data_IF_866945232090
#
_entry.id   IF_866945232090
#
_cell.length_a   1.000
_cell.length_b   1.000
_cell.length_c   1.000
_cell.angle_alpha   90.00
_cell.angle_beta   90.00
_cell.angle_gamma   90.00
#
_symmetry.space_group_name_H-M   'P 1'
#
loop_
_entity.id
_entity.type
_entity.pdbx_description
1 polymer ?
#
# COMPACT_ATOMS: atom_id res chain seq x y z
N UNK A 1 -2.28 35.27 -12.26
CA UNK A 1 -2.45 33.42 -12.20
C UNK A 1 -1.44 32.85 -11.25
N UNK A 2 -0.50 33.37 -11.21
CA UNK A 2 1.08 32.81 -10.64
C UNK A 2 0.90 32.11 -9.25
N UNK A 3 0.25 33.38 -8.66
CA UNK A 3 -0.46 33.75 -7.10
C UNK A 3 -0.97 31.59 -7.06
N UNK A 4 -2.09 32.20 -7.95
CA UNK A 4 -3.47 31.24 -7.31
C UNK A 4 -3.12 29.78 -7.65
N UNK A 5 -1.76 29.33 -8.48
CA UNK A 5 -1.07 28.39 -9.07
C UNK A 5 -0.38 27.69 -7.59
N UNK A 6 0.36 28.77 -6.75
CA UNK A 6 1.50 28.64 -6.18
C UNK A 6 0.39 28.02 -4.89
N UNK A 7 -0.66 28.78 -4.35
CA UNK A 7 -1.44 28.67 -3.08
C UNK A 7 -1.98 26.98 -3.78
N UNK A 8 -2.76 26.78 -4.68
CA UNK A 8 -3.17 25.66 -4.91
C UNK A 8 -2.34 24.26 -4.71
N UNK A 9 -0.80 24.78 -5.34
CA UNK A 9 0.08 23.39 -5.39
C UNK A 9 0.65 23.18 -3.49
N UNK A 10 0.55 24.53 -3.05
CA UNK A 10 0.68 24.20 -1.66
C UNK A 10 0.07 23.68 -0.49
N UNK A 11 -1.49 23.68 -1.37
CA UNK A 11 -2.41 23.00 -0.73
C UNK A 11 -2.32 21.32 -0.49
N UNK A 12 -2.31 20.97 -2.04
CA UNK A 12 -1.73 19.66 -2.54
C UNK A 12 -0.71 18.96 -1.33
N UNK A 13 0.22 19.69 -1.39
CA UNK A 13 1.23 19.42 -0.52
C UNK A 13 1.46 19.03 0.89
N UNK A 14 0.40 19.75 1.26
CA UNK A 14 0.21 19.72 3.01
C UNK A 14 -0.99 18.72 2.99
N UNK A 15 -2.09 18.10 2.04
CA UNK A 15 -2.74 17.13 2.40
C UNK A 15 -1.97 15.91 1.89
N UNK A 16 -0.72 16.18 1.07
CA UNK A 16 -0.07 15.01 0.95
C UNK A 16 1.00 14.62 2.50
N UNK A 17 1.47 15.21 2.92
CA UNK A 17 2.29 15.16 4.30
C UNK A 17 1.35 14.91 5.45
N UNK A 18 0.45 14.87 5.58
CA UNK A 18 -0.34 14.71 6.41
C UNK A 18 -1.04 13.59 6.25
N UNK A 19 -1.37 12.74 5.14
CA UNK A 19 -1.73 11.50 4.49
C UNK A 19 -0.58 10.95 5.37
N UNK A 20 0.38 11.22 4.85
CA UNK A 20 1.98 10.44 4.52
C UNK A 20 2.47 10.22 6.30
N UNK A 21 1.96 11.76 7.17
CA UNK A 21 2.48 11.37 8.27
C UNK A 21 1.24 10.35 9.62
N UNK A 22 0.19 10.28 8.57
CA UNK A 22 -1.06 9.83 9.20
C UNK A 22 -1.14 8.41 8.62
N UNK A 23 -0.24 8.01 7.56
CA UNK A 23 0.13 6.71 7.67
C UNK A 23 0.96 5.82 8.33
N UNK A 24 2.38 6.75 8.26
CA UNK A 24 3.55 5.88 9.64
C UNK A 24 2.83 6.11 10.43
N UNK A 25 2.21 7.35 11.39
CA UNK A 25 1.76 6.62 12.87
C UNK A 25 0.62 5.47 12.76
N UNK A 26 -0.53 5.49 11.52
CA UNK A 26 -1.15 4.30 12.06
C UNK A 26 -0.42 3.07 12.04
N UNK A 27 0.53 3.14 10.79
CA UNK A 27 1.11 1.97 10.84
C UNK A 27 1.69 1.51 12.41
N UNK A 28 2.91 2.36 12.68
CA UNK A 28 3.74 2.42 13.46
C UNK A 28 2.49 1.59 15.25
N UNK A 29 1.30 2.06 15.12
CA UNK A 29 0.15 2.10 16.16
C UNK A 29 -0.25 0.72 15.96
N UNK A 30 -0.69 0.16 15.19
CA UNK A 30 -1.17 -1.06 14.11
C UNK A 30 -0.91 -2.51 15.49
N UNK A 31 0.29 -2.75 15.75
CA UNK A 31 0.59 -3.25 16.91
C UNK A 31 -0.23 -3.47 17.81
N UNK A 32 0.20 -2.24 18.53
CA UNK A 32 -0.74 -1.49 20.13
C UNK A 32 -2.25 -1.48 19.76
N UNK A 33 -2.24 -1.06 18.66
CA UNK A 33 -3.96 -1.62 19.04
C UNK A 33 -4.70 -2.78 18.75
N UNK A 34 -4.03 -3.49 18.20
CA UNK A 34 -4.21 -4.54 17.87
C UNK A 34 -4.40 -5.61 19.39
N UNK A 35 -3.25 -5.33 20.35
CA UNK A 35 -3.04 -5.72 21.42
C UNK A 35 -5.09 -5.28 22.48
N UNK A 36 -4.73 -3.99 22.23
CA UNK A 36 -5.40 -3.02 22.76
C UNK A 36 -7.06 -3.47 23.23
N UNK A 37 -7.42 -3.87 21.78
CA UNK A 37 -8.92 -4.34 21.40
C UNK A 37 -8.79 -5.95 20.64
N UNK A 38 -7.74 -6.46 20.94
CA UNK A 38 -7.37 -8.36 21.06
C UNK A 38 -8.32 -8.47 19.56
N UNK A 39 -8.05 -7.51 18.55
CA UNK A 39 -8.43 -7.83 17.00
C UNK A 39 -6.91 -7.99 16.56
N UNK A 40 -6.88 -9.19 15.35
CA UNK A 40 -5.66 -8.85 14.57
C UNK A 40 -5.57 -8.28 13.61
N UNK A 41 -5.84 -6.82 13.52
CA UNK A 41 -5.61 -5.62 12.26
C UNK A 41 -4.73 -5.95 11.47
N UNK A 42 -3.50 -6.56 11.76
CA UNK A 42 -2.76 -7.28 10.91
C UNK A 42 -3.16 -8.20 9.77
N UNK A 43 -4.01 -8.48 9.89
CA UNK A 43 -5.43 -9.45 9.03
C UNK A 43 -5.63 -8.64 7.87
N UNK A 44 -6.61 -7.28 7.83
CA UNK A 44 -6.60 -6.53 7.42
C UNK A 44 -5.90 -5.88 6.11
N UNK A 45 -4.45 -5.84 6.20
CA UNK A 45 -3.59 -5.95 5.22
C UNK A 45 -2.92 -4.34 5.75
N UNK A 46 -2.68 -3.64 7.07
CA UNK A 46 -3.02 -2.26 6.83
C UNK A 46 -2.12 -1.43 6.03
N UNK A 47 -1.19 -1.97 6.01
CA UNK A 47 0.20 -1.06 5.12
C UNK A 47 -0.85 -0.71 3.61
N UNK A 48 -1.38 -2.14 3.09
CA UNK A 48 -1.94 -1.62 1.51
C UNK A 48 -2.77 -0.70 1.43
N UNK A 49 -4.04 -0.72 2.97
CA UNK A 49 -5.28 0.74 3.07
C UNK A 49 -4.56 1.55 2.98
N UNK A 50 -3.27 1.94 3.34
CA UNK A 50 -2.21 3.31 3.86
C UNK A 50 -1.87 3.66 2.21
N UNK A 51 -1.33 2.42 1.78
CA UNK A 51 -0.64 2.79 0.29
C UNK A 51 -2.25 3.06 -1.20
N UNK A 52 -3.09 2.18 -0.56
CA UNK A 52 -4.41 2.81 -1.42
C UNK A 52 -4.78 4.56 -1.20
N UNK A 53 -4.51 4.62 -0.47
CA UNK A 53 -5.37 5.74 0.15
C UNK A 53 -3.75 6.83 -0.25
N UNK A 54 -2.61 6.54 -0.14
CA UNK A 54 -1.87 7.73 -1.10
C UNK A 54 -1.68 7.30 -2.37
N UNK A 55 -2.20 6.49 -3.17
CA UNK A 55 -2.65 6.27 -4.52
C UNK A 55 -3.56 7.16 -4.86
N UNK A 56 -4.68 7.07 -4.32
CA UNK A 56 -5.22 7.64 -4.56
C UNK A 56 -6.01 9.34 -4.36
N UNK A 57 -5.35 9.70 -3.71
CA UNK A 57 -5.36 11.10 -2.77
C UNK A 57 -3.57 11.78 -3.15
N UNK A 58 -2.52 11.23 -3.76
CA UNK A 58 -1.23 11.43 -3.64
C UNK A 58 -0.68 11.18 -5.23
N UNK A 59 0.76 11.52 -5.12
CA UNK A 59 1.44 11.12 -6.36
C UNK A 59 1.98 10.14 -6.63
N UNK A 60 2.57 9.94 -8.01
CA UNK A 60 3.31 8.39 -8.32
C UNK A 60 4.43 8.48 -7.42
N UNK A 61 5.39 9.23 -6.91
CA UNK A 61 6.44 9.28 -6.42
C UNK A 61 6.49 9.17 -4.33
N UNK A 62 5.02 9.77 -4.36
CA UNK A 62 4.55 9.46 -3.14
C UNK A 62 4.44 8.49 -2.49
N UNK A 63 3.58 8.13 -3.27
CA UNK A 63 3.16 6.44 -3.66
C UNK A 63 4.24 5.23 -3.40
N UNK A 64 5.13 5.65 -4.05
CA UNK A 64 6.20 4.38 -3.99
C UNK A 64 6.73 5.00 -2.35
N UNK A 65 7.10 6.45 -1.98
CA UNK A 65 8.21 6.54 -0.70
C UNK A 65 6.99 5.87 0.06
N UNK A 66 6.00 5.55 0.09
CA UNK A 66 4.73 5.16 0.98
C UNK A 66 4.93 3.47 0.61
N UNK A 67 5.22 3.33 -0.35
CA UNK A 67 5.03 1.49 -0.13
C UNK A 67 6.86 1.08 0.48
N UNK A 68 7.75 1.70 0.17
CA UNK A 68 9.01 1.56 1.07
C UNK A 68 9.02 1.99 2.47
N UNK A 69 8.54 3.23 2.45
CA UNK A 69 8.55 3.52 3.91
C UNK A 69 7.93 3.09 4.83
N UNK A 70 6.70 2.32 4.50
CA UNK A 70 5.39 1.56 5.79
C UNK A 70 6.58 0.43 6.49
N UNK A 71 6.70 -0.33 5.49
CA UNK A 71 7.23 -1.84 5.87
C UNK A 71 9.03 -1.63 6.59
N UNK A 72 9.69 -0.71 6.44
CA UNK A 72 10.69 -0.05 6.57
C UNK A 72 10.63 0.41 8.19
N UNK A 73 9.94 1.79 8.05
CA UNK A 73 9.32 2.56 9.81
C UNK A 73 8.88 1.54 10.64
N UNK A 74 8.14 0.53 10.15
CA UNK A 74 7.33 -0.70 11.10
C UNK A 74 8.23 -1.51 11.53
N UNK A 75 9.36 -2.14 10.54
CA UNK A 75 10.46 -3.16 11.27
C UNK A 75 11.64 -2.01 11.89
N UNK A 76 11.93 -0.84 12.02
CA UNK A 76 12.81 -0.47 12.71
C UNK A 76 12.61 0.42 13.71
N UNK A 77 11.33 0.64 14.18
CA UNK A 77 10.52 1.06 15.01
C UNK A 77 10.40 0.09 15.96
N UNK A 78 9.49 -1.05 15.41
CA UNK A 78 8.95 -2.19 15.77
C UNK A 78 9.19 -3.79 16.11
N UNK A 79 10.43 -3.83 15.37
CA UNK A 79 11.06 -4.83 15.11
C UNK A 79 9.93 -5.94 14.69
N UNK A 80 8.74 -5.38 14.24
CA UNK A 80 8.21 -6.22 13.51
C UNK A 80 7.59 -5.67 12.21
N UNK A 81 6.88 -6.04 11.27
CA UNK A 81 7.89 -7.41 10.81
C UNK A 81 9.39 -7.62 10.76
N UNK A 82 9.98 -8.39 10.59
CA UNK A 82 11.02 -9.26 10.31
C UNK A 82 11.97 -8.21 9.35
N UNK A 83 13.20 -8.29 9.03
CA UNK A 83 13.63 -8.07 8.53
C UNK A 83 13.29 -8.54 6.68
N UNK A 84 13.25 -9.64 6.84
CA UNK A 84 12.77 -10.46 5.61
C UNK A 84 11.93 -10.66 5.22
N UNK A 85 10.33 -10.07 6.26
CA UNK A 85 9.15 -9.93 5.77
C UNK A 85 9.07 -8.71 5.57
N UNK A 86 10.01 -7.83 5.99
CA UNK A 86 9.71 -6.31 5.57
C UNK A 86 10.62 -6.18 3.60
N UNK A 87 10.89 -6.74 3.39
CA UNK A 87 11.62 -7.00 1.76
C UNK A 87 10.61 -7.56 1.22
N UNK A 88 10.00 -8.73 1.22
CA UNK A 88 9.11 -9.33 0.91
C UNK A 88 8.19 -7.97 0.73
N UNK A 89 7.19 -7.40 1.69
CA UNK A 89 6.04 -6.57 2.24
C UNK A 89 6.53 -5.42 1.21
N UNK A 90 7.80 -4.59 1.41
CA UNK A 90 8.09 -3.47 0.39
C UNK A 90 8.43 -3.88 -1.17
N UNK A 91 8.81 -4.93 -1.66
CA UNK A 91 8.72 -5.63 -2.99
C UNK A 91 7.29 -6.28 -3.40
N UNK A 92 6.48 -5.82 -2.39
CA UNK A 92 4.66 -6.34 -3.26
C UNK A 92 4.50 -5.27 -3.29
N UNK A 93 4.63 -4.17 -2.11
CA UNK A 93 3.65 -2.56 -1.87
C UNK A 93 4.52 -1.86 -3.12
N UNK A 94 5.34 -1.72 -3.61
CA UNK A 94 6.24 -1.28 -4.66
C UNK A 94 5.90 -2.25 -5.61
N UNK A 95 5.53 -3.28 -6.40
CA UNK A 95 5.29 -3.58 -7.04
C UNK A 95 3.89 -3.03 -7.57
N UNK A 96 2.81 -3.29 -6.42
CA UNK A 96 1.37 -2.99 -6.76
C UNK A 96 1.20 -1.37 -7.08
N UNK A 97 2.09 -0.43 -6.96
CA UNK A 97 2.07 0.92 -7.28
C UNK A 97 2.83 0.86 -8.72
N UNK A 98 3.46 0.59 -8.95
CA UNK A 98 3.78 0.55 -10.41
C UNK A 98 3.04 -0.14 -10.93
N UNK A 99 2.22 -1.43 -10.82
CA UNK A 99 1.14 -1.98 -11.63
C UNK A 99 -0.18 -0.82 -11.50
N UNK A 100 -0.12 -0.29 -10.83
CA UNK A 100 -1.48 0.60 -10.92
C UNK A 100 -1.25 1.72 -11.83
N UNK A 101 0.18 1.98 -12.01
CA UNK A 101 0.52 3.30 -12.74
C UNK A 101 0.10 2.58 -13.84
N UNK A 102 0.47 1.40 -14.57
CA UNK A 102 0.48 1.08 -15.85
C UNK A 102 -0.86 1.04 -16.12
N UNK A 103 -1.61 -0.10 -15.01
CA UNK A 103 -2.91 -0.43 -15.14
C UNK A 103 -4.23 0.68 -15.92
N UNK A 104 -3.79 1.64 -14.92
CA UNK A 104 -4.65 3.17 -15.15
C UNK A 104 -4.62 3.79 -16.12
N UNK A 105 -3.79 3.23 -16.99
CA UNK A 105 -3.47 4.15 -18.40
C UNK A 105 -4.46 3.55 -19.27
N UNK A 106 -4.73 2.40 -18.71
CA UNK A 106 -5.83 1.23 -20.19
C UNK A 106 -7.03 1.13 -19.26
N UNK A 107 -7.42 0.85 -18.04
CA UNK A 107 -8.52 0.21 -17.30
C UNK A 107 -9.60 1.63 -16.51
N UNK A 108 -10.29 1.53 -15.95
CA UNK A 108 -10.94 2.60 -14.70
C UNK A 108 -10.08 1.98 -13.65
N UNK A 109 -10.10 2.96 -12.82
CA UNK A 109 -9.64 2.61 -10.94
C UNK A 109 -9.93 1.45 -10.62
N UNK A 110 -10.94 1.01 -10.23
CA UNK A 110 -11.44 -0.44 -10.09
C UNK A 110 -10.72 -1.34 -10.46
N UNK A 111 -10.18 -1.95 -11.94
CA UNK A 111 -9.77 -2.55 -12.35
C UNK A 111 -8.03 -2.52 -12.30
N UNK A 112 -7.72 -1.27 -12.28
CA UNK A 112 -6.58 -0.92 -11.82
C UNK A 112 -6.03 -1.07 -10.69
N UNK A 113 -7.26 -0.94 -9.78
CA UNK A 113 -6.47 -1.77 -8.32
C UNK A 113 -6.67 -3.28 -8.33
N UNK A 114 -7.92 -3.46 -8.68
CA UNK A 114 -8.37 -4.99 -8.64
C UNK A 114 -6.97 -5.63 -8.95
N UNK A 115 -6.08 -5.61 -10.18
CA UNK A 115 -5.57 -6.49 -10.81
C UNK A 115 -3.80 -6.09 -10.27
N UNK A 116 -3.88 -5.02 -10.13
CA UNK A 116 -2.44 -4.37 -9.36
C UNK A 116 -2.19 -4.79 -7.92
N UNK A 117 -3.19 -5.41 -7.27
CA UNK A 117 -3.29 -6.22 -5.64
C UNK A 117 -3.04 -7.54 -5.90
N UNK A 118 -4.19 -8.25 -7.14
CA UNK A 118 -3.93 -9.49 -7.52
C UNK A 118 -2.65 -10.05 -7.95
N UNK A 119 -1.88 -9.32 -9.09
CA UNK A 119 -0.91 -9.85 -9.56
C UNK A 119 0.10 -9.68 -8.40
N UNK A 120 0.14 -8.42 -7.42
CA UNK A 120 1.35 -8.43 -6.82
C UNK A 120 1.10 -9.24 -5.48
N UNK A 121 -0.02 -9.67 -5.21
CA UNK A 121 -0.20 -10.97 -4.21
C UNK A 121 0.86 -12.26 -4.78
N UNK A 122 0.08 -12.39 -6.14
CA UNK A 122 0.81 -13.61 -6.88
C UNK A 122 2.61 -13.44 -6.78
N UNK A 123 3.11 -12.21 -6.94
CA UNK A 123 4.35 -12.18 -6.62
C UNK A 123 4.87 -11.85 -5.29
N UNK A 124 4.20 -11.91 -4.27
CA UNK A 124 4.38 -11.78 -3.29
C UNK A 124 4.83 -13.30 -2.54
N UNK A 125 3.57 -14.30 -2.88
CA UNK A 125 4.18 -15.62 -2.49
C UNK A 125 5.11 -16.46 -3.65
N UNK A 126 5.11 -15.89 -4.47
CA UNK A 126 6.54 -16.43 -5.51
C UNK A 126 7.69 -16.69 -4.72
N UNK A 127 8.10 -14.57 -4.42
CA UNK A 127 9.16 -14.47 -3.37
C UNK A 127 8.92 -14.75 -2.39
N UNK A 128 7.84 -15.38 -1.46
CA UNK A 128 7.67 -16.07 -0.20
C UNK A 128 8.44 -17.47 -0.20
N UNK A 129 8.00 -17.58 -1.09
CA UNK A 129 8.18 -19.27 -1.70
C UNK A 129 10.09 -19.75 -1.99
N UNK A 130 10.04 -18.14 -2.64
CA UNK A 130 11.89 -18.48 -2.63
C UNK A 130 12.38 -18.09 -1.40
N UNK A 131 12.24 -17.43 -0.68
CA UNK A 131 12.52 -17.40 0.69
C UNK A 131 12.79 -18.60 1.49
N UNK A 132 11.55 -19.17 1.90
CA UNK A 132 10.93 -20.83 2.27
C UNK A 132 12.33 -21.63 1.72
N UNK A 133 12.06 -21.77 0.37
CA UNK A 133 13.65 -23.12 -0.02
C UNK A 133 15.21 -22.22 0.32
N UNK A 134 15.37 -21.09 0.56
CA UNK A 134 16.42 -20.55 0.96
C UNK A 134 16.79 -20.40 2.58
N UNK A 135 15.54 -21.19 3.50
CA UNK A 135 15.73 -21.70 4.89
C UNK A 135 15.54 -19.61 5.52
N UNK A 136 15.19 -18.60 4.94
CA UNK A 136 14.96 -17.75 5.08
C UNK A 136 13.75 -17.36 6.12
N UNK A 137 12.89 -18.48 5.92
CA UNK A 137 11.16 -18.02 6.81
C UNK A 137 10.73 -19.44 6.57
N UNK A 138 9.95 -19.55 7.98
CA UNK A 138 9.19 -20.67 8.33
C UNK A 138 8.68 -21.25 7.32
N UNK A 139 8.29 -22.37 7.30
CA UNK A 139 7.46 -23.01 6.24
C UNK A 139 5.98 -23.03 6.43
N UNK A 140 5.06 -22.67 5.24
CA UNK A 140 3.99 -22.14 5.67
C UNK A 140 3.81 -20.86 4.92
N UNK A 141 3.37 -20.79 3.43
CA UNK A 141 3.00 -20.54 2.37
C UNK A 141 1.77 -19.52 2.48
N UNK A 142 0.66 -19.89 3.03
CA UNK A 142 -0.42 -18.95 3.17
C UNK A 142 -0.71 -18.81 4.76
N UNK A 143 -0.19 -17.98 4.95
CA UNK A 143 -0.22 -17.52 6.68
C UNK A 143 -1.28 -16.37 7.20
N UNK A 144 -2.12 -16.31 5.97
CA UNK A 144 -3.23 -14.64 5.84
C UNK A 144 -4.35 -15.42 5.66
N UNK A 145 -5.45 -15.54 6.08
CA UNK A 145 -6.69 -15.78 5.50
C UNK A 145 -6.81 -15.21 4.37
N UNK A 146 -7.22 -16.67 3.29
CA UNK A 146 -7.23 -16.32 1.28
C UNK A 146 -8.63 -15.38 1.91
N UNK A 147 -10.02 -15.60 2.70
CA UNK A 147 -10.88 -14.88 2.05
C UNK A 147 -11.30 -13.11 2.97
N UNK A 148 -9.86 -13.28 3.69
CA UNK A 148 -9.94 -11.70 4.07
C UNK A 148 -9.10 -11.07 2.92
N UNK A 149 -8.09 -11.63 2.40
CA UNK A 149 -7.15 -10.53 1.68
C UNK A 149 -8.61 -10.53 0.31
N UNK A 150 -9.33 -11.10 0.19
CA UNK A 150 -10.25 -11.44 -1.20
C UNK A 150 -11.47 -10.03 -0.73
N UNK A 151 -11.84 -10.15 0.59
CA UNK A 151 -12.68 -8.96 0.81
C UNK A 151 -11.95 -7.76 1.19
N UNK A 152 -10.76 -7.45 1.59
CA UNK A 152 -9.76 -6.29 1.21
C UNK A 152 -9.61 -5.87 -0.07
N UNK A 153 -8.86 -6.40 -0.60
CA UNK A 153 -9.32 -6.08 -2.21
C UNK A 153 -9.98 -5.85 -3.11
N UNK A 154 -11.48 -6.01 -2.51
CA UNK A 154 -12.63 -5.46 -3.31
C UNK A 154 -13.14 -4.39 -2.82
N UNK A 155 -12.57 -4.21 -1.13
CA UNK A 155 -13.16 -3.07 -0.80
C UNK A 155 -12.23 -2.22 -1.24
N UNK A 156 -10.78 -2.27 -1.36
CA UNK A 156 -9.81 -0.76 -1.55
C UNK A 156 -9.64 -0.97 -3.13
N UNK A 157 -10.19 -1.57 -3.81
CA UNK A 157 -10.53 -1.45 -5.42
C UNK A 157 -12.17 -0.39 -5.63
N UNK A 158 -12.99 -1.11 -5.04
CA UNK A 158 -14.29 -0.32 -4.70
C UNK A 158 -14.08 1.35 -4.42
N UNK A 159 -12.83 1.86 -3.21
CA UNK A 159 -12.80 2.80 -2.76
C UNK A 159 -12.08 3.77 -4.04
N UNK A 160 -11.04 3.06 -4.64
CA UNK A 160 -10.37 3.90 -5.89
C UNK A 160 -11.36 4.52 -6.99
N UNK A 161 -12.47 3.44 -6.96
CA UNK A 161 -13.53 3.91 -8.01
C UNK A 161 -14.36 4.78 -7.52
N UNK A 162 -14.59 4.92 -6.10
CA UNK A 162 -15.79 5.75 -5.51
C UNK A 162 -15.48 6.83 -5.51
N UNK A 163 -13.83 7.22 -5.17
CA UNK A 163 -13.04 8.84 -5.51
C UNK A 163 -12.52 9.18 -6.99
N UNK A 164 -12.92 8.25 -7.60
CA UNK A 164 -12.93 8.67 -9.00
C UNK A 164 -11.40 9.07 -9.47
N UNK A 165 -10.34 7.78 -9.10
CA UNK A 165 -8.77 7.99 -8.70
C UNK A 165 -8.68 8.30 -10.43
N UNK A 166 -9.22 7.66 -11.28
CA UNK A 166 -8.72 8.01 -12.86
C UNK A 166 -8.38 9.98 -12.90
N UNK A 167 -8.08 10.76 -12.32
CA UNK A 167 -7.67 12.15 -12.44
C UNK A 167 -6.16 11.53 -12.95
N UNK A 168 -5.71 10.36 -13.05
CA UNK A 168 -4.83 10.14 -14.18
C UNK A 168 -4.64 10.12 -15.50
N UNK A 169 -5.62 10.78 -16.27
CA UNK A 169 -5.79 11.48 -17.73
C UNK A 169 -5.29 13.17 -17.74
N UNK A 170 -4.94 13.69 -16.37
CA UNK A 170 -3.98 15.09 -16.31
C UNK A 170 -3.01 15.06 -15.65
N UNK A 171 -1.75 14.64 -16.33
CA UNK A 171 -0.25 15.24 -15.72
C UNK A 171 0.69 14.95 -16.35
N UNK A 172 0.72 14.18 -17.79
CA UNK A 172 1.69 14.71 -18.51
C UNK A 172 2.04 15.74 -18.97
N UNK A 173 2.94 16.72 -18.12
CA UNK A 173 3.98 17.73 -18.68
C UNK A 173 5.23 17.21 -17.78
#
# INVERSE_FOLDING_TARGET
>A
MENILSLIKTKEGIKSIFLDLTAVSFIYFVPAISHMFSIPFYLLEPMRIMLILALAHSGKLNSFLIAFSLPLFSFLVSNHPSIEKSILLTSELAMNVWLFYEFSKKFNGFFSALLAISIGKVFYYGLKYTFILLGLLEPGLITTPVYLQIITMFILSGYVYLIGAVKLKRGGK
#
